data_IF_984453991276
#
_entry.id   IF_984453991276
#
_cell.length_a   1.000
_cell.length_b   1.000
_cell.length_c   1.000
_cell.angle_alpha   90.00
_cell.angle_beta   90.00
_cell.angle_gamma   90.00
#
_symmetry.space_group_name_H-M   'P 1'
#
loop_
_entity.id
_entity.type
_entity.pdbx_description
1 polymer ?
#
# COMPACT_ATOMS: atom_id res chain seq x y z
N UNK A 1 1.07 12.54 3.83
CA UNK A 1 1.73 11.69 4.51
C UNK A 1 0.69 12.11 6.06
N UNK A 2 -0.28 11.48 6.38
CA UNK A 2 -1.43 11.78 7.54
C UNK A 2 -1.19 10.53 8.65
N UNK A 3 -1.42 11.00 10.26
CA UNK A 3 -1.36 10.34 11.03
C UNK A 3 -2.62 10.65 12.34
N UNK A 4 -2.96 9.84 13.15
CA UNK A 4 -3.99 10.00 13.85
C UNK A 4 -3.79 8.50 15.12
N UNK A 5 -3.94 9.30 15.82
CA UNK A 5 -3.51 8.51 17.29
C UNK A 5 -4.95 8.67 18.47
N UNK A 6 -5.34 7.22 18.50
CA UNK A 6 -6.43 7.26 19.43
C UNK A 6 -6.11 6.23 20.68
N UNK A 7 -6.97 6.59 21.64
CA UNK A 7 -6.92 5.71 22.37
C UNK A 7 -6.95 3.97 22.33
N UNK A 8 -7.92 4.07 21.05
CA UNK A 8 -8.59 2.58 20.49
C UNK A 8 -7.35 1.91 19.71
N UNK A 9 -6.50 2.61 19.13
CA UNK A 9 -5.53 2.77 17.86
C UNK A 9 -4.59 3.77 17.41
N UNK A 10 -3.82 3.49 16.74
CA UNK A 10 -3.21 4.42 16.06
C UNK A 10 -3.31 4.30 14.12
N UNK A 11 -3.56 5.05 13.88
CA UNK A 11 -3.72 4.89 11.99
C UNK A 11 -2.63 5.88 11.12
N UNK A 12 -1.93 5.07 10.25
CA UNK A 12 -1.17 6.25 9.96
C UNK A 12 -1.05 6.08 8.18
N UNK A 13 -0.91 6.79 7.47
CA UNK A 13 -0.85 6.81 5.93
C UNK A 13 0.38 6.85 5.22
N UNK A 14 1.33 6.52 4.78
CA UNK A 14 2.25 6.80 3.80
C UNK A 14 2.33 7.41 2.12
N UNK A 15 0.85 7.31 1.74
CA UNK A 15 0.53 7.43 0.44
C UNK A 15 -0.26 6.57 -0.33
N UNK A 16 0.65 5.23 0.14
CA UNK A 16 0.30 4.52 -0.73
C UNK A 16 -0.52 3.07 0.23
N UNK A 17 0.02 3.55 1.82
CA UNK A 17 -0.93 2.26 2.50
C UNK A 17 -1.20 2.83 3.90
N UNK A 18 -2.45 2.15 4.50
CA UNK A 18 -2.70 2.53 5.54
C UNK A 18 -2.83 1.61 6.39
N UNK A 19 -1.56 2.02 7.34
CA UNK A 19 -1.18 0.79 8.49
C UNK A 19 -2.25 1.36 9.78
N UNK A 20 -2.72 0.20 10.02
CA UNK A 20 -3.53 0.59 11.43
C UNK A 20 -3.44 -0.68 12.49
N UNK A 21 -2.38 -0.09 13.95
CA UNK A 21 -1.95 -0.31 15.46
C UNK A 21 -3.10 -0.34 15.78
N UNK A 22 -3.56 -1.38 16.71
CA UNK A 22 -4.66 -1.30 17.75
C UNK A 22 -3.73 -0.79 19.06
N UNK A 23 -4.70 -0.14 19.52
CA UNK A 23 -4.14 0.13 20.87
C UNK A 23 -4.27 -0.58 21.61
N UNK A 24 -3.85 -0.34 22.99
CA UNK A 24 -4.24 -1.22 23.90
C UNK A 24 -5.19 -1.11 24.90
N UNK A 25 -6.62 -0.40 24.49
CA UNK A 25 -7.87 -0.73 24.66
C UNK A 25 -9.34 -0.58 23.91
N UNK A 26 -8.14 -1.74 22.45
CA UNK A 26 -8.83 -1.37 21.46
C UNK A 26 -9.72 -3.03 21.96
N UNK A 27 -10.60 -3.61 21.27
CA UNK A 27 -11.69 -4.54 21.23
C UNK A 27 -10.56 -5.88 21.30
N UNK A 28 -11.20 -6.88 21.94
CA UNK A 28 -10.28 -8.19 21.74
C UNK A 28 -10.05 -9.06 20.41
N UNK A 29 -10.81 -8.84 19.69
CA UNK A 29 -10.63 -9.31 18.30
C UNK A 29 -9.57 -8.48 17.37
N UNK A 30 -9.23 -7.08 17.60
CA UNK A 30 -8.75 -6.47 16.98
C UNK A 30 -7.29 -6.05 17.89
N UNK A 31 -7.18 -6.74 19.17
CA UNK A 31 -5.54 -7.44 19.73
C UNK A 31 -5.36 -8.36 19.22
N UNK A 32 -6.03 -8.92 19.44
CA UNK A 32 -5.45 -10.84 18.41
C UNK A 32 -5.15 -10.68 16.95
N UNK A 33 -6.02 -9.41 16.01
CA UNK A 33 -5.46 -9.26 14.76
C UNK A 33 -4.05 -9.16 14.14
N UNK A 34 -3.87 -8.10 15.43
CA UNK A 34 -2.18 -7.08 15.72
C UNK A 34 -2.90 -5.85 14.34
N UNK A 35 -1.28 -5.68 13.83
CA UNK A 35 -0.84 -4.84 13.35
C UNK A 35 -1.92 -5.22 11.42
N UNK A 36 -2.94 -4.08 10.75
CA UNK A 36 -2.83 -4.21 9.15
C UNK A 36 -2.05 -3.37 8.79
N UNK A 37 -1.74 -4.14 8.00
CA UNK A 37 -1.50 -2.67 6.42
C UNK A 37 -2.44 -2.78 5.20
N UNK A 38 -3.00 -1.70 4.94
CA UNK A 38 -3.93 -2.06 3.82
C UNK A 38 -3.51 -0.75 2.91
N UNK A 39 -3.24 -1.79 1.90
CA UNK A 39 -2.83 -0.80 0.53
C UNK A 39 -4.08 -0.13 -0.08
N UNK A 40 -3.94 0.99 -0.53
CA UNK A 40 -5.02 2.21 -1.26
C UNK A 40 -5.60 1.17 -2.44
N UNK A 41 -4.58 0.29 -2.98
CA UNK A 41 -5.71 -0.66 -4.25
C UNK A 41 -6.90 -1.62 -4.01
N UNK A 42 -6.92 -1.33 -2.34
CA UNK A 42 -7.61 -2.31 -1.75
C UNK A 42 -8.73 -1.77 -1.01
N UNK A 43 -8.65 -0.11 -1.04
CA UNK A 43 -9.47 0.46 -0.56
C UNK A 43 -10.95 0.96 -1.84
N UNK A 44 -11.88 1.03 -1.16
CA UNK A 44 -12.85 1.46 -1.94
C UNK A 44 -13.45 2.81 -1.59
N UNK A 45 -12.90 3.33 -0.40
CA UNK A 45 -13.31 4.51 -0.14
C UNK A 45 -13.06 4.61 1.52
N UNK A 46 -13.07 6.32 1.83
CA UNK A 46 -13.29 6.48 3.53
C UNK A 46 -13.68 7.31 3.88
N UNK A 47 -14.52 7.25 4.75
CA UNK A 47 -15.23 8.47 5.64
C UNK A 47 -15.43 8.73 7.03
N UNK A 48 -15.32 9.76 7.50
CA UNK A 48 -15.60 10.55 8.49
C UNK A 48 -17.12 11.00 9.25
N UNK A 49 -17.47 10.35 10.13
CA UNK A 49 -18.66 10.43 10.53
C UNK A 49 -18.88 11.59 11.56
N UNK A 50 -19.10 12.35 11.77
CA UNK A 50 -18.98 13.47 13.25
C UNK A 50 -20.44 13.76 13.92
N UNK A 51 -19.79 13.42 15.25
CA UNK A 51 -20.64 13.29 16.20
C UNK A 51 -20.59 14.25 17.44
N UNK A 52 -21.70 14.31 18.48
CA UNK A 52 -21.70 15.20 19.38
C UNK A 52 -20.56 15.02 20.26
N UNK A 53 -19.84 13.68 20.35
CA UNK A 53 -18.55 13.45 21.24
C UNK A 53 -17.28 13.33 20.50
N UNK A 54 -17.20 13.48 19.28
CA UNK A 54 -15.97 13.38 18.32
C UNK A 54 -16.65 13.10 16.75
N UNK A 55 -16.46 11.46 16.74
CA UNK A 55 -16.55 11.05 15.56
C UNK A 55 -16.25 9.39 15.48
N UNK A 56 -16.69 9.30 14.28
CA UNK A 56 -15.58 7.95 13.65
C UNK A 56 -15.71 7.89 12.53
N UNK A 57 -14.18 7.12 11.88
CA UNK A 57 -13.28 7.20 10.51
C UNK A 57 -13.70 5.47 10.44
N UNK A 58 -14.36 5.36 9.21
CA UNK A 58 -14.79 4.42 8.44
C UNK A 58 -13.93 4.17 7.04
N UNK A 59 -13.26 2.98 7.06
CA UNK A 59 -12.56 2.52 6.20
C UNK A 59 -13.08 1.07 5.16
N UNK A 60 -13.54 1.77 4.20
CA UNK A 60 -14.14 1.18 2.79
C UNK A 60 -13.17 0.12 2.28
N UNK A 61 -13.50 -0.91 2.21
CA UNK A 61 -12.15 -2.08 1.46
C UNK A 61 -13.39 -2.48 0.14
N UNK A 62 -12.42 -2.97 -0.65
CA UNK A 62 -13.25 -3.08 -2.17
C UNK A 62 -13.60 -4.71 -1.43
N UNK A 63 -14.61 -4.88 -2.47
CA UNK A 63 -15.38 -6.69 -2.03
C UNK A 63 -13.92 -7.37 -2.62
N UNK A 64 -13.92 -9.11 -1.83
CA UNK A 64 -12.80 -9.68 -2.08
C UNK A 64 -11.11 -9.24 -2.08
N UNK A 65 -11.26 -7.56 -1.57
CA UNK A 65 -9.87 -7.57 -1.47
C UNK A 65 -9.19 -8.05 -0.10
N UNK A 66 -9.86 -8.41 1.13
CA UNK A 66 -9.53 -8.90 2.35
C UNK A 66 -9.86 -10.26 2.61
N UNK A 67 -8.85 -11.16 3.02
CA UNK A 67 -9.34 -12.44 3.32
C UNK A 67 -9.79 -12.47 5.05
N UNK A 68 -9.72 -11.45 5.92
CA UNK A 68 -10.33 -11.35 6.88
C UNK A 68 -12.07 -10.88 7.01
N UNK A 69 -12.12 -10.02 6.67
CA UNK A 69 -13.38 -9.93 5.91
C UNK A 69 -14.64 -10.76 5.39
N UNK A 70 -13.96 -11.56 4.63
CA UNK A 70 -14.86 -12.98 3.68
C UNK A 70 -14.49 -13.66 5.12
N UNK A 71 -13.43 -14.12 5.41
CA UNK A 71 -13.70 -14.91 6.71
C UNK A 71 -14.43 -14.99 8.08
N UNK A 72 -15.36 -13.47 8.13
CA UNK A 72 -15.91 -12.51 9.66
C UNK A 72 -17.45 -12.64 8.33
N UNK A 73 -17.44 -13.04 7.08
CA UNK A 73 -19.11 -12.95 6.84
C UNK A 73 -20.33 -11.86 7.18
N UNK A 74 -19.36 -10.84 7.77
CA UNK A 74 -20.46 -9.99 8.15
C UNK A 74 -20.76 -9.79 9.30
N UNK A 75 -20.43 -10.38 10.28
CA UNK A 75 -20.66 -10.77 11.81
C UNK A 75 -20.05 -9.99 12.82
N UNK A 76 -18.96 -9.05 11.80
CA UNK A 76 -18.04 -8.12 12.83
C UNK A 76 -18.91 -6.89 13.11
N UNK A 77 -19.24 -7.11 14.76
CA UNK A 77 -20.43 -6.14 15.72
C UNK A 77 -19.40 -4.45 15.06
N UNK A 78 -19.44 -3.59 15.10
CA UNK A 78 -18.78 -2.26 14.47
C UNK A 78 -17.76 -1.81 15.95
N UNK A 79 -18.08 -2.05 17.00
CA UNK A 79 -16.85 -2.27 18.23
C UNK A 79 -15.67 -3.41 17.60
N UNK A 80 -16.10 -4.23 17.21
CA UNK A 80 -14.84 -4.98 16.55
C UNK A 80 -14.26 -5.26 15.15
N UNK A 81 -14.81 -4.41 14.16
CA UNK A 81 -14.41 -4.00 13.40
C UNK A 81 -13.10 -3.25 13.46
N UNK A 82 -11.61 -3.96 12.73
CA UNK A 82 -10.35 -3.38 12.91
C UNK A 82 -10.51 -2.01 11.69
N UNK A 83 -11.66 -1.86 10.98
CA UNK A 83 -11.64 -1.06 9.64
C UNK A 83 -12.29 0.46 10.53
N UNK A 84 -12.95 0.39 11.68
CA UNK A 84 -13.34 1.57 12.58
C UNK A 84 -12.62 1.88 13.05
N UNK A 85 -12.43 3.57 13.25
CA UNK A 85 -11.52 4.29 14.37
C UNK A 85 -12.65 5.04 15.18
N UNK A 86 -12.73 5.04 16.18
CA UNK A 86 -13.66 6.36 17.69
C UNK A 86 -12.49 7.33 17.41
N UNK A 87 -12.88 8.70 17.25
CA UNK A 87 -12.40 9.72 16.83
C UNK A 87 -12.61 10.69 18.41
N UNK A 88 -12.03 11.21 19.01
CA UNK A 88 -11.95 12.14 19.94
C UNK A 88 -12.55 13.53 19.39
N UNK A 89 -13.00 14.23 20.04
CA UNK A 89 -13.84 15.45 19.38
C UNK A 89 -12.18 16.49 19.08
N UNK A 90 -11.39 16.41 19.69
CA UNK A 90 -10.24 17.18 19.85
C UNK A 90 -9.57 16.79 18.49
N UNK A 91 -9.58 15.98 18.26
CA UNK A 91 -8.98 15.11 16.66
C UNK A 91 -9.68 15.04 15.71
N UNK A 92 -11.03 16.02 15.66
CA UNK A 92 -11.98 15.92 14.68
C UNK A 92 -11.24 16.39 13.19
N UNK A 93 -10.35 17.46 13.38
CA UNK A 93 -9.91 18.08 12.30
C UNK A 93 -8.85 16.88 11.41
N UNK A 94 -7.86 16.45 12.35
CA UNK A 94 -7.06 15.77 11.92
C UNK A 94 -7.59 14.28 11.24
N UNK A 95 -8.84 13.80 11.61
CA UNK A 95 -9.66 13.05 11.19
C UNK A 95 -10.00 13.63 9.28
N UNK A 96 -10.48 14.55 9.42
CA UNK A 96 -11.27 15.32 7.76
C UNK A 96 -9.76 15.30 7.44
N UNK A 97 -8.21 15.81 7.72
CA UNK A 97 -7.17 15.74 6.96
C UNK A 97 -6.98 14.81 6.73
N UNK A 98 -7.27 13.43 7.76
CA UNK A 98 -6.78 12.30 7.36
C UNK A 98 -7.75 11.20 5.92
N UNK A 99 -8.60 11.55 6.20
CA UNK A 99 -9.81 11.30 5.36
C UNK A 99 -9.58 12.26 3.90
N UNK A 100 -9.35 13.00 3.76
CA UNK A 100 -9.12 14.08 2.74
C UNK A 100 -7.70 13.45 1.99
N UNK A 101 -6.51 13.17 2.43
CA UNK A 101 -5.73 12.39 2.33
C UNK A 101 -5.54 11.56 1.34
N UNK A 102 -6.21 10.29 2.59
CA UNK A 102 -6.73 9.21 1.78
C UNK A 102 -7.33 9.33 0.41
N UNK A 103 -8.14 9.83 0.54
CA UNK A 103 -9.24 10.27 -0.70
C UNK A 103 -8.44 11.23 -1.87
N UNK A 104 -7.64 11.76 -1.51
CA UNK A 104 -6.70 12.29 -2.38
C UNK A 104 -6.08 10.91 -3.37
N UNK A 105 -5.38 10.09 -2.39
CA UNK A 105 -4.63 9.09 -2.95
C UNK A 105 -5.19 8.15 -3.88
N UNK A 106 -6.58 7.71 -3.36
CA UNK A 106 -7.31 7.47 -4.41
C UNK A 106 -8.04 7.76 -5.66
N UNK A 107 -7.97 9.36 -5.52
CA UNK A 107 -8.07 10.03 -7.19
C UNK A 107 -6.34 9.84 -8.04
N UNK A 108 -5.35 9.89 -7.23
CA UNK A 108 -4.29 9.92 -7.88
C UNK A 108 -4.17 8.68 -8.67
N UNK A 109 -4.12 7.64 -7.73
CA UNK A 109 -4.19 5.99 -8.28
C UNK A 109 -5.17 5.55 -9.07
N UNK A 110 -6.26 6.41 -9.42
CA UNK A 110 -7.22 6.28 -10.20
C UNK A 110 -7.52 4.47 -9.65
N UNK A 111 -8.25 4.60 -8.40
CA UNK A 111 -8.47 2.64 -7.60
C UNK A 111 -9.86 2.85 -8.36
N UNK A 112 -10.53 1.30 -9.20
CA UNK A 112 -11.47 1.74 -8.97
C UNK A 112 -12.42 0.90 -8.25
N UNK A 113 -13.60 1.20 -7.72
CA UNK A 113 -14.63 1.20 -6.55
C UNK A 113 -14.99 -0.30 -6.48
N UNK A 114 -14.85 -1.17 -7.64
CA UNK A 114 -15.24 -2.30 -8.20
C UNK A 114 -14.78 -3.42 -7.08
N UNK A 115 -15.64 -4.87 -6.95
CA UNK A 115 -14.82 -6.23 -6.02
C UNK A 115 -13.49 -6.21 -7.20
N UNK A 116 -12.67 -6.80 -6.38
CA UNK A 116 -11.37 -7.67 -7.29
C UNK A 116 -11.43 -9.67 -6.80
N UNK A 117 -10.67 -9.78 -7.55
CA UNK A 117 -11.09 -11.40 -7.49
C UNK A 117 -9.51 -11.76 -7.05
N UNK A 118 -8.52 -10.84 -6.53
CA UNK A 118 -7.41 -11.44 -5.91
C UNK A 118 -7.44 -10.55 -4.72
N UNK A 119 -7.27 -11.23 -3.58
CA UNK A 119 -6.59 -10.91 -2.43
C UNK A 119 -5.90 -9.68 -2.34
N UNK A 120 -5.66 -8.49 -1.88
CA UNK A 120 -4.70 -7.12 -2.09
C UNK A 120 -4.25 -6.99 -0.33
N UNK A 121 -5.04 -7.35 0.08
CA UNK A 121 -4.07 -7.23 1.31
C UNK A 121 -3.80 -8.65 2.10
N UNK A 122 -2.20 -8.36 2.37
CA UNK A 122 -1.29 -9.45 2.90
C UNK A 122 -2.53 -9.91 3.96
N UNK A 123 -2.19 -11.26 4.10
CA UNK A 123 -3.10 -12.33 4.61
C UNK A 123 -2.56 -11.73 5.94
N UNK A 124 -3.26 -11.86 6.90
CA UNK A 124 -3.28 -11.78 8.47
C UNK A 124 -1.90 -12.75 8.91
N UNK A 125 -0.96 -11.72 9.50
CA UNK A 125 0.41 -12.89 9.73
C UNK A 125 -0.33 -13.29 11.26
N UNK A 126 -0.44 -14.79 10.63
CA UNK A 126 -0.44 -15.93 11.63
C UNK A 126 0.43 -15.89 12.70
N UNK A 127 0.04 -16.05 14.09
CA UNK A 127 1.59 -16.18 14.92
C UNK A 127 2.12 -17.69 14.65
N UNK A 128 3.59 -16.80 13.62
CA UNK A 128 4.22 -17.77 13.67
C UNK A 128 5.05 -18.35 14.71
N UNK A 129 4.46 -19.62 15.37
CA UNK A 129 4.70 -20.84 15.65
C UNK A 129 4.93 -21.89 14.70
N UNK A 130 6.51 -21.21 14.47
CA UNK A 130 7.18 -22.49 13.27
C UNK A 130 8.46 -21.62 12.76
N UNK A 131 9.63 -22.17 12.87
CA UNK A 131 10.86 -21.65 12.86
C UNK A 131 11.43 -21.75 11.60
N UNK A 132 12.06 -20.56 11.03
CA UNK A 132 13.33 -20.43 9.86
C UNK A 132 13.61 -19.08 10.04
N UNK A 133 14.20 -18.16 10.68
CA UNK A 133 15.26 -17.01 10.14
C UNK A 133 16.47 -17.58 10.87
N UNK A 134 17.04 -18.55 9.78
CA UNK A 134 18.77 -18.15 10.23
C UNK A 134 19.02 -17.16 8.93
N UNK A 135 18.95 -16.05 10.20
CA UNK A 135 20.09 -15.05 9.53
C UNK A 135 21.27 -15.54 9.18
N UNK A 136 21.78 -15.99 8.55
CA UNK A 136 22.91 -16.10 8.18
C UNK A 136 23.80 -14.85 7.83
N UNK A 137 24.02 -14.53 8.67
CA UNK A 137 25.54 -13.23 8.79
C UNK A 137 26.32 -13.30 7.47
N UNK A 138 26.25 -12.72 6.90
CA UNK A 138 27.25 -12.44 6.16
C UNK A 138 29.03 -12.54 6.37
N UNK A 139 29.64 -13.13 6.33
CA UNK A 139 30.84 -13.81 6.60
C UNK A 139 31.84 -12.90 5.74
N UNK A 140 32.51 -12.12 7.28
CA UNK A 140 33.55 -11.08 6.43
C UNK A 140 34.82 -12.28 6.69
N UNK A 141 34.92 -12.59 5.52
CA UNK A 141 36.03 -13.35 5.47
C UNK A 141 36.82 -12.86 3.79
N UNK A 142 37.67 -11.92 4.78
CA UNK A 142 39.10 -11.73 4.10
C UNK A 142 39.60 -11.87 3.24
N UNK A 143 39.97 -12.68 1.91
CA UNK A 143 41.17 -12.93 1.19
C UNK A 143 41.64 -11.87 0.99
N UNK A 144 43.27 -12.51 1.82
CA UNK A 144 44.69 -11.65 1.40
C UNK A 144 44.45 -12.41 0.08
N UNK A 145 45.25 -11.28 -1.29
CA UNK A 145 45.55 -11.95 -2.11
C UNK A 145 46.13 -10.42 -2.89
N UNK A 146 47.36 -10.55 -2.78
CA UNK A 146 47.99 -8.95 -3.59
C UNK A 146 47.97 -9.53 -5.36
N UNK A 147 48.56 -8.41 -6.03
CA UNK A 147 48.01 -8.44 -7.88
C UNK A 147 48.84 -9.11 -8.63
N UNK A 148 48.37 -10.11 -9.31
CA UNK A 148 48.78 -10.39 -10.24
C UNK A 148 48.90 -9.15 -11.78
N UNK A 149 50.31 -9.08 -12.09
CA UNK A 149 50.39 -8.19 -13.30
C UNK A 149 49.59 -8.23 -14.50
N UNK A 150 48.61 -8.04 -15.04
CA UNK A 150 47.80 -8.10 -16.15
C UNK A 150 47.80 -6.61 -16.98
N UNK A 151 48.31 -6.77 -17.90
CA UNK A 151 48.78 -5.79 -19.03
C UNK A 151 47.45 -5.37 -19.56
N UNK A 152 47.41 -3.85 -19.66
CA UNK A 152 46.13 -3.55 -20.98
C UNK A 152 46.44 -3.98 -22.17
N UNK A 153 44.93 -4.01 -23.02
CA UNK A 153 44.82 -4.52 -24.37
C UNK A 153 43.72 -3.16 -24.42
N UNK A 154 44.13 -2.46 -25.14
CA UNK A 154 43.37 -1.36 -25.79
C UNK A 154 42.70 -1.74 -26.69
N UNK A 155 41.97 -0.95 -27.53
CA UNK A 155 40.03 -1.81 -27.60
C UNK A 155 39.79 -1.38 -29.41
N UNK A 156 39.10 -2.12 -29.79
CA UNK A 156 38.63 -2.29 -31.42
C UNK A 156 37.88 -1.12 -31.47
N UNK A 157 37.60 -0.57 -32.40
CA UNK A 157 36.78 0.84 -32.80
C UNK A 157 35.44 -0.01 -33.41
N UNK A 158 34.43 0.65 -33.91
CA UNK A 158 32.78 0.17 -34.31
C UNK A 158 32.83 0.18 -35.51
N UNK A 159 31.98 -1.00 -36.06
CA UNK A 159 31.64 -0.66 -37.15
C UNK A 159 30.57 0.00 -37.75
N UNK A 160 30.87 1.08 -38.36
CA UNK A 160 29.77 1.72 -39.06
C UNK A 160 28.80 1.37 -39.76
N UNK A 161 27.46 1.51 -39.67
CA UNK A 161 26.66 1.59 -41.36
C UNK A 161 25.53 2.44 -41.17
N UNK A 162 25.50 3.19 -42.00
CA UNK A 162 24.27 4.80 -42.08
C UNK A 162 23.38 4.56 -42.76
N UNK A 163 22.44 4.90 -42.77
CA UNK A 163 21.14 4.61 -43.10
C UNK A 163 20.49 5.04 -44.31
N UNK A 164 19.15 3.70 -44.92
CA UNK A 164 18.88 4.21 -46.07
C UNK A 164 17.17 4.96 -45.48
N UNK A 165 17.42 5.89 -46.05
CA UNK A 165 16.76 7.44 -45.86
C UNK A 165 15.91 7.23 -47.23
N UNK A 166 14.49 7.33 -47.36
CA UNK A 166 13.64 8.59 -48.25
C UNK A 166 13.12 7.06 -49.58
N UNK A 167 11.54 7.14 -49.80
CA UNK A 167 11.42 7.74 -50.25
C UNK A 167 9.88 7.37 -50.23
N UNK A 168 8.45 7.74 -50.41
CA UNK A 168 8.11 9.37 -50.43
C UNK A 168 6.65 8.77 -51.76
N UNK A 169 5.66 8.71 -51.24
CA UNK A 169 4.55 9.05 -52.17
C UNK A 169 3.27 9.35 -51.15
N UNK A 170 2.89 10.65 -51.17
CA UNK A 170 2.08 11.43 -51.93
C UNK A 170 0.82 10.72 -52.70
N UNK A 171 -0.44 11.56 -52.43
CA UNK A 171 -1.70 11.88 -52.81
C UNK A 171 -2.80 10.58 -51.45
N UNK A 172 -4.07 10.68 -51.52
CA UNK A 172 -4.98 11.93 -52.23
C UNK A 172 -5.75 12.72 -50.89
N UNK A 173 -6.23 13.63 -50.26
CA UNK A 173 -6.64 14.76 -51.32
C UNK A 173 -8.31 13.95 -50.96
N UNK A 174 -9.38 15.02 -50.58
CA UNK A 174 -10.72 15.38 -50.23
C UNK A 174 -11.47 14.86 -49.22
N UNK A 175 -11.70 15.96 -48.25
CA UNK A 175 -12.84 16.88 -48.56
C UNK A 175 -14.37 16.39 -47.93
N UNK A 176 -15.70 17.16 -47.46
CA UNK A 176 -15.58 16.97 -46.09
C UNK A 176 -17.09 16.86 -46.11
N UNK A 177 -17.47 17.56 -44.73
CA UNK A 177 -18.96 17.66 -44.18
C UNK A 177 -19.89 16.54 -43.17
#
# INVERSE_FOLDING_TARGET
MAEIIQRDGTWTFDGETVRIVPGGKAHPVRLALGELAVPVEALAGISFEQDRKGGRLRLRLRGGACPVLRAADGRLKDGSDPYVLAVEKDRTGVAEYFVDEVRNALLIEQVPEGPVDRFLLPGPALPVSGGAATARRPSTARPSGSPGTGRPRRPRPPAVRSPSRCRGSRGCAGCPR
#
